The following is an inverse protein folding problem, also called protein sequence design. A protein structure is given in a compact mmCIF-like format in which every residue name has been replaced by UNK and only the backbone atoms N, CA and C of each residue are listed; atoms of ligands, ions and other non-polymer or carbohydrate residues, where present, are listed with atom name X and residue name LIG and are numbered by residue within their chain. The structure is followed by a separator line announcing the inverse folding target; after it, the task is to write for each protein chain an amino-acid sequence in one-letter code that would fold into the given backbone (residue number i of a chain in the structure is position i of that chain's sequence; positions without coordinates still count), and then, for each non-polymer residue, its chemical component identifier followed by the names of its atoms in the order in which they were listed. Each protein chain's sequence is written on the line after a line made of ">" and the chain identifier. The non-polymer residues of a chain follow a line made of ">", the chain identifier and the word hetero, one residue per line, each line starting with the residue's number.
data_IF_696902155154
#
_entry.id   IF_696902155154
#
_cell.length_a   1.000
_cell.length_b   1.000
_cell.length_c   1.000
_cell.angle_alpha   90.00
_cell.angle_beta   90.00
_cell.angle_gamma   90.00
#
_symmetry.space_group_name_H-M   'P 1'
#
loop_
_entity.id
_entity.type
_entity.pdbx_description
1 polymer ?
#
# COMPACT_ATOMS: atom_id res chain seq x y z
N UNK A 1 -22.89 -37.05 -11.15
CA UNK A 1 -23.76 -35.90 -10.59
C UNK A 1 -23.42 -35.36 -9.41
N UNK A 2 -22.19 -34.73 -9.76
CA UNK A 2 -21.22 -34.46 -8.23
C UNK A 2 -20.84 -33.31 -7.76
N UNK A 3 -19.73 -32.73 -9.17
CA UNK A 3 -18.63 -32.07 -9.15
C UNK A 3 -19.44 -30.09 -9.68
N UNK A 4 -20.75 -30.63 -9.74
CA UNK A 4 -20.90 -28.50 -10.06
C UNK A 4 -21.47 -28.34 -8.55
N UNK A 5 -22.09 -28.84 -7.94
CA UNK A 5 -22.25 -28.77 -6.50
C UNK A 5 -21.04 -27.79 -5.79
N UNK A 6 -20.15 -29.27 -5.62
CA UNK A 6 -18.98 -28.88 -5.64
C UNK A 6 -17.65 -27.38 -5.45
N UNK A 7 -18.06 -26.88 -6.98
CA UNK A 7 -17.68 -25.92 -7.46
C UNK A 7 -18.15 -24.90 -7.13
N UNK A 8 -19.51 -24.56 -6.36
CA UNK A 8 -20.34 -23.45 -6.52
C UNK A 8 -19.77 -23.39 -4.56
N UNK A 9 -19.89 -24.22 -4.19
CA UNK A 9 -19.83 -24.23 -2.49
C UNK A 9 -18.11 -23.41 -2.47
N UNK A 10 -16.76 -24.08 -3.24
CA UNK A 10 -15.82 -23.34 -3.19
C UNK A 10 -15.65 -21.86 -3.57
N UNK A 11 -16.05 -21.50 -4.92
CA UNK A 11 -16.30 -20.39 -5.29
C UNK A 11 -16.75 -19.27 -4.26
N UNK A 12 -17.90 -20.05 -3.70
CA UNK A 12 -18.60 -19.01 -2.66
C UNK A 12 -17.73 -18.53 -1.82
N UNK A 13 -17.07 -19.64 -0.96
CA UNK A 13 -16.06 -19.60 -0.06
C UNK A 13 -14.81 -18.66 -0.47
N UNK A 14 -14.52 -18.52 -1.81
CA UNK A 14 -12.98 -17.55 -2.05
C UNK A 14 -13.69 -16.28 -2.34
N UNK A 15 -14.47 -16.24 -2.72
CA UNK A 15 -15.58 -14.78 -3.09
C UNK A 15 -16.03 -14.22 -1.76
N UNK A 16 -16.12 -14.76 -0.60
CA UNK A 16 -16.25 -14.31 0.61
C UNK A 16 -15.10 -13.86 1.25
N UNK A 17 -14.14 -14.81 1.09
CA UNK A 17 -13.20 -14.58 1.62
C UNK A 17 -11.87 -13.58 0.97
N UNK A 18 -12.02 -13.33 -0.47
CA UNK A 18 -11.62 -11.87 -0.97
C UNK A 18 -12.04 -10.72 -0.77
N UNK A 19 -13.61 -10.92 -0.26
CA UNK A 19 -14.59 -9.35 0.14
C UNK A 19 -13.97 -9.37 1.38
N UNK A 20 -13.90 -10.35 2.56
CA UNK A 20 -13.66 -10.12 3.99
C UNK A 20 -11.97 -9.17 3.97
N UNK A 21 -11.02 -9.65 3.10
CA UNK A 21 -9.54 -9.09 3.03
C UNK A 21 -9.86 -7.83 2.51
N UNK A 22 -10.39 -7.80 1.61
CA UNK A 22 -10.69 -6.36 0.65
C UNK A 22 -11.36 -5.84 1.83
N UNK A 23 -12.33 -6.05 2.05
CA UNK A 23 -13.39 -5.30 3.57
C UNK A 23 -11.99 -4.45 4.90
N UNK A 24 -11.72 -5.99 5.19
CA UNK A 24 -10.39 -5.80 6.35
C UNK A 24 -9.68 -4.90 6.09
N UNK A 25 -9.28 -4.36 4.59
CA UNK A 25 -8.09 -3.66 3.77
C UNK A 25 -8.50 -2.23 4.00
N UNK A 26 -9.87 -1.98 3.27
CA UNK A 26 -10.44 -0.90 3.53
C UNK A 26 -11.13 -0.31 4.82
N UNK A 27 -11.41 -0.99 5.33
CA UNK A 27 -11.35 -0.78 7.01
C UNK A 27 -9.99 -0.27 7.97
N UNK A 28 -9.53 -0.87 7.09
CA UNK A 28 -7.71 -0.57 8.07
C UNK A 28 -6.98 0.33 7.39
N UNK A 29 -7.65 1.29 6.49
CA UNK A 29 -6.78 2.68 6.27
C UNK A 29 -6.23 3.16 7.37
N UNK A 30 -4.67 2.96 6.89
CA UNK A 30 -4.29 3.97 8.24
C UNK A 30 -4.09 5.54 7.78
N UNK A 31 -4.96 6.31 8.30
CA UNK A 31 -4.76 7.65 8.00
C UNK A 31 -4.20 8.28 8.67
N UNK A 32 -3.02 9.10 7.78
CA UNK A 32 -2.17 9.95 8.01
C UNK A 32 -1.10 10.62 6.96
N UNK A 33 -0.20 11.51 7.37
CA UNK A 33 0.75 12.52 6.37
C UNK A 33 2.21 11.69 6.58
N UNK A 34 2.44 10.73 5.61
CA UNK A 34 3.76 10.18 5.70
C UNK A 34 4.67 11.12 4.57
N UNK A 35 5.61 11.86 5.00
CA UNK A 35 6.67 12.78 4.51
C UNK A 35 7.51 11.65 3.65
N UNK A 36 8.04 11.86 2.83
CA UNK A 36 9.16 11.17 1.82
C UNK A 36 10.29 11.84 1.55
N UNK A 37 11.50 11.62 1.72
CA UNK A 37 12.73 12.30 1.41
C UNK A 37 13.32 12.02 0.81
N UNK A 38 13.87 11.85 -0.26
CA UNK A 38 14.97 10.73 -1.08
C UNK A 38 16.73 11.15 -0.75
N UNK A 39 17.24 10.67 -0.11
CA UNK A 39 18.80 10.90 0.29
C UNK A 39 19.68 9.78 -0.49
N UNK A 40 20.57 10.27 -1.01
CA UNK A 40 21.22 9.42 -2.44
C UNK A 40 20.32 8.14 -2.96
N UNK A 41 20.57 6.69 -2.43
CA UNK A 41 19.88 5.76 -3.09
C UNK A 41 19.03 5.45 -2.16
N UNK A 42 18.66 5.80 -1.27
CA UNK A 42 17.49 5.50 -0.39
C UNK A 42 15.75 6.62 -0.31
N UNK A 43 15.19 5.86 -0.31
CA UNK A 43 13.77 6.77 0.54
C UNK A 43 13.91 6.71 1.67
N UNK A 44 13.52 7.76 2.19
CA UNK A 44 13.34 7.72 3.71
C UNK A 44 11.86 8.32 4.22
N UNK A 45 11.52 7.82 5.09
CA UNK A 45 10.34 8.08 5.38
C UNK A 45 9.81 9.17 6.90
N UNK A 46 9.08 9.75 7.36
CA UNK A 46 8.56 10.33 8.51
C UNK A 46 6.81 10.88 8.88
N UNK A 47 6.27 9.72 9.45
CA UNK A 47 5.21 10.38 9.70
C UNK A 47 5.08 11.55 10.79
N UNK A 48 3.90 12.28 9.90
CA UNK A 48 3.06 13.05 10.83
C UNK A 48 2.45 13.06 12.10
N UNK A 49 3.14 13.19 13.28
CA UNK A 49 2.44 12.97 14.47
C UNK A 49 1.05 14.20 14.70
N UNK A 50 0.15 13.71 15.84
CA UNK A 50 -1.01 14.27 16.06
C UNK A 50 -0.54 15.83 16.30
N UNK A 51 0.50 15.92 17.04
CA UNK A 51 1.33 17.33 17.65
C UNK A 51 1.97 17.81 16.45
N UNK A 52 1.69 17.43 15.15
CA UNK A 52 2.98 18.44 14.00
C UNK A 52 4.45 17.80 13.76
N UNK A 53 4.62 17.33 15.15
CA UNK A 53 6.04 16.51 14.81
C UNK A 53 6.53 15.40 14.04
N UNK A 54 7.84 15.16 13.54
CA UNK A 54 7.50 14.05 12.92
C UNK A 54 8.08 13.14 13.49
N UNK A 55 7.59 12.04 12.76
CA UNK A 55 8.19 10.74 13.39
C UNK A 55 9.93 10.70 13.37
N UNK A 56 10.61 9.37 13.68
CA UNK A 56 11.93 9.19 13.97
C UNK A 56 12.07 8.42 12.08
N UNK A 57 13.17 9.01 10.95
CA UNK A 57 13.27 8.60 10.00
C UNK A 57 13.36 6.50 9.88
N UNK A 58 12.45 6.34 8.64
CA UNK A 58 12.45 5.43 8.33
C UNK A 58 12.81 4.86 7.29
N UNK A 59 13.43 3.86 6.86
CA UNK A 59 13.74 3.27 4.92
C UNK A 59 12.09 3.40 4.57
N UNK A 60 12.00 3.63 3.47
CA UNK A 60 10.84 3.16 2.45
C UNK A 60 11.02 2.91 1.69
N UNK A 61 10.41 1.43 1.31
CA UNK A 61 10.67 0.56 -0.24
C UNK A 61 8.91 0.20 -0.67
N UNK A 62 9.12 0.92 -2.37
CA UNK A 62 7.97 0.62 -2.56
C UNK A 62 7.91 -0.52 -3.72
N UNK A 63 6.67 -1.16 -3.62
CA UNK A 63 6.52 -2.50 -4.23
C UNK A 63 5.43 -1.93 -5.16
N UNK A 64 5.82 -2.16 -6.92
CA UNK A 64 4.75 -1.95 -7.47
C UNK A 64 4.31 -3.17 -8.26
N UNK A 65 2.61 -3.65 -7.43
CA UNK A 65 1.88 -4.45 -7.98
C UNK A 65 1.54 -4.62 -9.12
N UNK A 66 1.18 -3.45 -9.84
CA UNK A 66 0.50 -2.98 -10.78
C UNK A 66 0.40 -1.31 -10.94
N UNK A 67 -0.17 -0.57 -12.24
CA UNK A 67 -0.81 0.85 -12.34
C UNK A 67 -1.68 1.28 -11.06
N UNK A 68 -2.24 0.32 -10.06
CA UNK A 68 -3.02 0.56 -9.43
C UNK A 68 -2.85 0.04 -8.12
N UNK A 69 -2.14 -0.71 -7.93
CA UNK A 69 -1.71 -1.32 -6.03
C UNK A 69 -0.36 -0.96 -6.13
N UNK A 70 -0.03 -0.15 -5.01
CA UNK A 70 1.25 0.31 -4.05
C UNK A 70 1.19 -0.64 -2.63
N UNK A 71 2.23 -1.25 -2.64
CA UNK A 71 2.74 -1.74 -1.43
C UNK A 71 4.09 -0.81 -0.94
N UNK A 72 3.98 0.04 0.08
CA UNK A 72 4.55 0.75 0.45
C UNK A 72 5.10 0.12 1.99
N UNK A 73 6.42 -0.24 1.69
CA UNK A 73 7.25 -0.73 3.63
C UNK A 73 7.74 0.73 4.19
N UNK A 74 7.09 0.83 5.18
CA UNK A 74 7.65 2.17 6.22
C UNK A 74 8.15 1.05 7.37
N UNK A 75 9.47 1.57 7.04
CA UNK A 75 10.65 0.28 8.27
C UNK A 75 9.99 -1.01 8.12
N UNK A 76 9.50 -1.99 9.11
CA UNK A 76 8.85 -3.24 9.28
C UNK A 76 7.29 -3.28 8.94
N UNK A 77 6.59 -2.02 8.75
CA UNK A 77 5.42 -1.99 8.74
C UNK A 77 5.08 -2.15 6.69
N UNK A 78 4.40 -3.09 6.61
CA UNK A 78 3.62 -3.08 4.94
C UNK A 78 2.32 -2.26 5.03
N UNK A 79 1.66 -1.02 4.55
CA UNK A 79 0.86 -0.81 3.94
C UNK A 79 0.62 -0.91 2.49
N UNK A 80 -0.70 -0.94 2.40
CA UNK A 80 -1.45 -0.88 0.74
C UNK A 80 -1.96 0.35 0.42
N UNK A 81 -1.65 0.78 -0.11
CA UNK A 81 -1.90 2.21 -1.19
C UNK A 81 -3.16 1.29 -1.95
N UNK A 82 -4.50 2.25 -1.87
CA UNK A 82 -5.06 2.01 -3.24
C UNK A 82 -4.54 3.41 -4.05
N UNK A 83 -5.54 3.29 -5.10
CA UNK A 83 -5.36 4.67 -6.06
C UNK A 83 -5.89 6.18 -5.40
N UNK A 84 -7.30 5.54 -4.90
CA UNK A 84 -7.68 6.99 -4.20
C UNK A 84 -6.89 7.20 -2.39
N UNK A 85 -6.18 6.52 -2.19
CA UNK A 85 -5.82 6.91 -0.95
C UNK A 85 -4.71 8.00 -1.11
N UNK A 86 -3.87 8.71 -2.20
CA UNK A 86 -3.17 9.44 -2.81
C UNK A 86 -3.94 10.39 -3.92
N UNK A 87 -3.63 11.73 -3.91
CA UNK A 87 -4.12 12.26 -4.92
C UNK A 87 -3.47 12.22 -6.34
N UNK A 88 -3.72 11.98 -7.35
CA UNK A 88 -2.93 11.76 -9.03
C UNK A 88 -1.78 12.36 -8.82
N UNK A 89 -1.39 13.74 -8.32
CA UNK A 89 -0.03 14.14 -8.54
C UNK A 89 0.54 13.53 -7.15
N UNK A 90 0.39 13.19 -6.11
CA UNK A 90 1.84 12.53 -5.41
C UNK A 90 1.63 10.94 -5.48
N UNK A 91 0.64 10.55 -6.19
CA UNK A 91 0.94 9.38 -7.53
C UNK A 91 1.92 9.65 -8.57
N UNK A 92 2.16 10.68 -9.14
CA UNK A 92 3.34 10.75 -10.00
C UNK A 92 4.51 10.63 -9.72
N UNK A 93 4.20 11.75 -7.84
CA UNK A 93 5.84 11.84 -7.62
C UNK A 93 6.30 10.77 -6.82
N UNK A 94 5.97 9.64 -6.37
CA UNK A 94 5.77 8.40 -5.97
C UNK A 94 6.47 7.60 -7.46
N UNK A 95 5.87 7.70 -8.46
CA UNK A 95 6.57 6.72 -9.42
C UNK A 95 7.82 7.44 -9.65
N UNK A 96 7.93 8.85 -10.11
CA UNK A 96 9.24 9.56 -10.42
C UNK A 96 10.57 9.25 -9.43
N UNK A 97 9.90 9.09 -8.25
CA UNK A 97 10.88 8.76 -7.09
C UNK A 97 11.65 7.55 -6.64
N UNK A 98 10.79 6.14 -6.97
CA UNK A 98 11.20 4.76 -7.46
C UNK A 98 11.72 4.66 -8.91
N UNK A 99 10.78 5.12 -9.43
CA UNK A 99 11.03 4.50 -10.98
C UNK A 99 12.83 5.09 -11.74
N UNK A 100 13.08 6.39 -11.30
CA UNK A 100 14.68 6.78 -10.96
C UNK A 100 16.04 6.35 -10.25
N UNK A 101 14.87 5.02 -9.52
CA UNK A 101 16.05 4.51 -8.46
C UNK A 101 16.57 3.16 -8.94
N UNK A 102 16.41 2.76 -10.10
CA UNK A 102 17.31 1.92 -11.06
C UNK A 102 18.69 2.85 -11.65
N UNK A 103 19.73 2.19 -11.29
CA UNK A 103 20.82 1.88 -12.02
C UNK A 103 21.13 0.82 -12.35
#
# INVERSE_FOLDING_TARGET
>A
MSYWVLGLWVGSGITFVISLLLWRTLHRQVHGVLYLSKRDTAIYGRWRKPYGELSDEVVVRCDYLGPWLVGLWVGPQRLWLWPDSFSRHHHRLLRRLYHRAGH
#
